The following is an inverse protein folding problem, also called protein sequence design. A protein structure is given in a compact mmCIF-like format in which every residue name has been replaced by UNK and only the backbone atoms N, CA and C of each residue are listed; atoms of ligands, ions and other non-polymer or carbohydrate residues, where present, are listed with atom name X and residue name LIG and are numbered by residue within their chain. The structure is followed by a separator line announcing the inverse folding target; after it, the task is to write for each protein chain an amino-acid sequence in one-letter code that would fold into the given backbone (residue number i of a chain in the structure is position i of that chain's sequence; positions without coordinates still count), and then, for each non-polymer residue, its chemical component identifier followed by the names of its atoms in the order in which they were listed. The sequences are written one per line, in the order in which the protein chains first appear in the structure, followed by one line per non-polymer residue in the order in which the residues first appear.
data_IF_505858589650
#
_entry.id   IF_505858589650
#
_cell.length_a   1.000
_cell.length_b   1.000
_cell.length_c   1.000
_cell.angle_alpha   90.00
_cell.angle_beta   90.00
_cell.angle_gamma   90.00
#
_symmetry.space_group_name_H-M   'P 1'
#
loop_
_entity.id
_entity.type
_entity.pdbx_description
1 polymer ?
#
# COMPACT_ATOMS: atom_id res chain seq x y z
N UNK A 1 -5.42 7.32 -17.02
CA UNK A 1 -5.41 7.84 -15.27
C UNK A 1 -6.39 7.02 -14.33
N UNK A 2 -5.29 6.38 -13.58
CA UNK A 2 -6.06 5.42 -12.81
C UNK A 2 -7.04 5.29 -11.30
N UNK A 3 -8.01 5.11 -11.00
CA UNK A 3 -8.78 6.04 -9.69
C UNK A 3 -8.33 5.47 -8.47
N UNK A 4 -7.27 4.80 -8.13
CA UNK A 4 -6.80 4.02 -6.86
C UNK A 4 -5.30 2.97 -7.27
N UNK A 5 -4.83 3.53 -6.60
CA UNK A 5 -3.03 2.92 -6.89
C UNK A 5 -2.54 3.02 -5.62
N UNK A 6 -1.28 2.21 -5.42
CA UNK A 6 -0.88 1.84 -4.20
C UNK A 6 0.71 1.99 -4.20
N UNK A 7 1.26 2.06 -3.55
CA UNK A 7 2.84 2.39 -3.06
C UNK A 7 3.42 1.67 -2.07
N UNK A 8 4.47 1.46 -2.06
CA UNK A 8 4.86 0.18 -1.67
C UNK A 8 6.65 0.62 -1.94
N UNK A 9 7.56 0.52 -0.78
CA UNK A 9 8.75 0.36 -0.59
C UNK A 9 8.87 -0.86 0.22
N UNK A 10 9.71 -2.11 -0.21
CA UNK A 10 9.83 -3.33 0.08
C UNK A 10 11.58 -3.50 -0.08
N UNK A 11 11.54 -4.43 1.38
CA UNK A 11 12.66 -5.42 1.22
C UNK A 11 12.67 -6.74 1.36
N UNK A 12 13.41 -7.93 0.70
CA UNK A 12 13.09 -9.01 0.54
C UNK A 12 12.08 -9.59 1.23
N UNK A 13 10.99 -9.41 0.44
CA UNK A 13 9.43 -9.59 0.23
C UNK A 13 9.00 -10.13 -0.37
N UNK A 14 9.55 -11.32 -1.03
CA UNK A 14 8.96 -12.10 -2.27
C UNK A 14 7.91 -13.10 -2.29
N UNK A 15 8.24 -13.81 -0.73
CA UNK A 15 7.38 -13.86 -0.04
C UNK A 15 6.03 -14.21 0.63
N UNK A 16 5.08 -12.85 0.14
CA UNK A 16 4.28 -11.82 0.82
C UNK A 16 4.02 -11.33 -0.51
N UNK A 17 4.32 -10.27 -1.56
CA UNK A 17 4.44 -9.98 -2.94
C UNK A 17 3.06 -10.31 -3.74
N UNK A 18 3.04 -11.67 -4.02
CA UNK A 18 2.29 -12.08 -5.00
C UNK A 18 0.85 -12.18 -4.14
N UNK A 19 0.65 -12.52 -2.83
CA UNK A 19 -0.77 -12.44 -2.13
C UNK A 19 -1.27 -11.23 -2.22
N UNK A 20 -0.51 -10.25 -1.56
CA UNK A 20 -0.21 -8.72 -1.24
C UNK A 20 -0.38 -8.07 -2.85
N UNK A 21 -0.23 -8.22 -3.81
CA UNK A 21 -0.61 -7.76 -5.15
C UNK A 21 -2.07 -8.09 -5.35
N UNK A 22 -2.42 -9.46 -5.58
CA UNK A 22 -3.60 -10.08 -5.91
C UNK A 22 -4.31 -10.30 -4.76
N UNK A 23 -4.18 -9.82 -3.67
CA UNK A 23 -5.62 -9.29 -2.63
C UNK A 23 -5.97 -7.82 -2.98
N UNK A 24 -4.98 -7.07 -3.10
CA UNK A 24 -5.41 -5.38 -3.59
C UNK A 24 -6.01 -5.18 -5.00
N UNK A 25 -5.92 -5.82 -5.77
CA UNK A 25 -6.23 -5.84 -6.84
C UNK A 25 -7.52 -6.25 -6.61
N UNK A 26 -7.99 -7.67 -6.31
CA UNK A 26 -9.24 -7.95 -5.63
C UNK A 26 -10.34 -6.80 -5.67
N UNK A 27 -9.64 -6.17 -4.87
CA UNK A 27 -10.92 -4.53 -3.58
C UNK A 27 -10.56 -3.68 -4.60
N UNK A 28 -9.97 -3.35 -5.66
CA UNK A 28 -10.06 -2.45 -6.54
C UNK A 28 -8.97 -1.69 -6.50
N UNK A 29 -7.64 -1.84 -6.48
CA UNK A 29 -6.49 -1.18 -6.56
C UNK A 29 -6.10 -1.23 -8.38
N UNK A 30 -6.23 -0.24 -9.25
CA UNK A 30 -5.36 -0.64 -10.51
C UNK A 30 -3.97 -1.34 -10.64
N UNK A 31 -3.13 -0.48 -10.00
CA UNK A 31 -2.28 -0.01 -10.63
C UNK A 31 -1.04 0.16 -9.27
N UNK A 32 0.05 -0.15 -8.92
CA UNK A 32 1.24 -0.71 -8.03
C UNK A 32 2.52 -0.02 -8.39
N UNK A 33 2.96 1.27 -7.79
CA UNK A 33 4.75 1.59 -7.34
C UNK A 33 5.29 1.10 -6.33
N UNK A 34 5.94 0.08 -6.90
CA UNK A 34 6.71 -0.73 -6.20
C UNK A 34 8.34 -0.12 -6.42
N UNK A 35 8.90 -0.02 -4.81
CA UNK A 35 10.63 0.61 -5.11
C UNK A 35 10.99 -0.51 -4.06
N UNK A 36 11.84 -1.30 -4.63
CA UNK A 36 12.89 -2.08 -4.27
C UNK A 36 14.26 -1.55 -3.32
N UNK A 37 13.98 -1.23 -1.98
CA UNK A 37 14.86 -1.33 -1.36
C UNK A 37 16.59 -2.19 -0.94
N UNK A 38 17.43 -2.78 -2.21
CA UNK A 38 18.22 -3.62 -1.79
C UNK A 38 17.77 -5.36 -1.62
N UNK A 39 16.85 -5.24 -2.03
CA UNK A 39 16.52 -6.94 -2.00
C UNK A 39 17.16 -8.04 -2.65
N UNK A 40 17.34 -9.15 -1.90
CA UNK A 40 18.29 -9.93 -2.48
C UNK A 40 17.85 -11.34 -2.89
N UNK A 41 16.74 -11.80 -2.31
CA UNK A 41 15.36 -12.74 -2.84
C UNK A 41 14.78 -12.72 -3.69
N UNK A 42 14.26 -13.46 -4.39
CA UNK A 42 13.83 -13.76 -5.65
C UNK A 42 12.29 -12.85 -5.82
N UNK A 43 12.30 -11.79 -5.60
CA UNK A 43 11.29 -10.93 -5.57
C UNK A 43 10.74 -10.57 -7.22
N UNK A 44 11.82 -10.83 -8.19
CA UNK A 44 11.70 -10.26 -9.90
C UNK A 44 10.63 -11.12 -10.43
N UNK A 45 10.98 -12.75 -9.65
CA UNK A 45 9.97 -13.78 -10.45
C UNK A 45 8.69 -13.69 -10.09
N UNK A 46 8.66 -13.09 -9.06
CA UNK A 46 7.28 -12.69 -8.37
C UNK A 46 6.43 -11.30 -9.13
N UNK A 47 7.58 -10.78 -9.61
CA UNK A 47 7.11 -9.57 -10.00
C UNK A 47 6.53 -9.67 -11.82
N UNK A 48 7.50 -10.06 -12.42
CA UNK A 48 7.45 -10.52 -13.77
C UNK A 48 6.16 -10.35 -14.37
N UNK A 49 5.37 -11.27 -13.82
CA UNK A 49 4.07 -11.18 -14.41
C UNK A 49 2.87 -10.08 -14.69
N UNK A 50 3.61 -9.72 -12.92
CA UNK A 50 2.39 -8.21 -12.87
C UNK A 50 3.02 -6.78 -13.90
N UNK A 51 4.32 -7.02 -13.82
CA UNK A 51 4.81 -6.23 -14.44
C UNK A 51 4.63 -6.31 -16.23
N UNK A 52 4.87 -7.23 -16.46
CA UNK A 52 4.10 -7.54 -18.05
C UNK A 52 2.74 -7.36 -17.99
N UNK A 53 1.46 -7.75 -17.30
CA UNK A 53 0.43 -7.35 -17.33
C UNK A 53 0.05 -5.75 -17.17
N UNK A 54 1.25 -4.46 -17.52
CA UNK A 54 1.34 -3.69 -17.12
C UNK A 54 0.45 -3.14 -15.05
N UNK A 55 0.72 -3.97 -14.63
CA UNK A 55 0.20 -3.74 -13.27
C UNK A 55 1.28 -2.82 -11.78
N UNK A 56 2.38 -3.31 -12.72
CA UNK A 56 3.16 -2.82 -11.58
C UNK A 56 4.48 -2.06 -12.47
N UNK A 57 5.01 -0.86 -11.83
CA UNK A 57 5.74 -0.06 -12.18
C UNK A 57 6.92 -0.57 -11.15
N UNK A 58 8.07 -0.82 -10.82
CA UNK A 58 8.77 -1.30 -10.18
C UNK A 58 10.08 -0.51 -10.28
N UNK A 59 10.92 0.35 -9.73
CA UNK A 59 11.73 1.48 -9.37
C UNK A 59 12.89 0.73 -8.15
N UNK A 60 14.28 0.82 -9.06
CA UNK A 60 15.15 0.18 -7.91
C UNK A 60 15.33 1.44 -6.87
N UNK A 61 15.23 1.28 -5.39
CA UNK A 61 15.55 2.45 -4.90
C UNK A 61 16.33 2.37 -2.99
N UNK A 62 17.86 1.69 -3.92
CA UNK A 62 19.13 1.24 -2.56
C UNK A 62 18.89 2.40 -1.39
N UNK A 63 19.49 2.00 -0.55
CA UNK A 63 19.98 2.84 0.51
C UNK A 63 19.27 2.60 1.70
N UNK A 64 19.63 3.42 2.97
CA UNK A 64 18.95 3.36 4.36
C UNK A 64 18.33 4.41 4.35
N UNK A 65 16.81 4.31 5.00
CA UNK A 65 15.94 4.97 5.82
C UNK A 65 15.15 5.77 4.14
N UNK A 66 15.23 5.13 3.25
CA UNK A 66 14.30 5.72 2.33
C UNK A 66 13.15 5.57 2.25
N UNK A 67 12.26 5.27 2.89
CA UNK A 67 10.99 5.03 3.22
C UNK A 67 9.97 6.77 2.17
N UNK A 68 10.30 7.61 3.49
CA UNK A 68 9.75 9.10 3.31
C UNK A 68 9.81 9.77 1.53
N UNK A 69 11.40 9.36 1.23
CA UNK A 69 11.87 9.91 -0.08
C UNK A 69 11.31 8.68 -0.83
N UNK A 70 11.16 7.65 -0.71
CA UNK A 70 10.51 6.89 -2.36
C UNK A 70 8.84 7.25 -2.38
N UNK A 71 8.09 7.58 -0.90
CA UNK A 71 6.58 7.84 -1.19
C UNK A 71 6.81 9.70 -1.38
N UNK A 72 7.64 10.68 -1.33
CA UNK A 72 7.77 11.71 -1.74
C UNK A 72 8.00 12.05 -3.78
N UNK A 73 8.96 10.45 -4.04
CA UNK A 73 8.63 10.46 -5.38
C UNK A 73 7.74 9.60 -6.03
N UNK A 74 7.12 8.63 -5.36
CA UNK A 74 5.90 8.47 -5.92
C UNK A 74 4.89 9.30 -5.60
N UNK A 75 4.46 10.34 -5.02
CA UNK A 75 3.65 11.32 -4.81
C UNK A 75 4.11 12.26 -6.20
N UNK A 76 5.20 12.90 -6.40
CA UNK A 76 5.63 13.57 -7.57
C UNK A 76 5.51 13.06 -8.55
N UNK A 77 5.66 11.82 -9.18
CA UNK A 77 5.77 11.08 -10.49
C UNK A 77 4.58 10.98 -10.93
N UNK A 78 3.64 10.39 -10.02
CA UNK A 78 2.14 9.90 -10.50
C UNK A 78 0.70 11.25 -9.78
N UNK A 79 1.70 12.37 -9.86
CA UNK A 79 0.59 13.24 -9.23
C UNK A 79 -1.09 13.59 -10.09
N UNK A 80 -0.58 13.19 -11.79
CA UNK A 80 -1.08 13.38 -13.15
C UNK A 80 -1.86 12.51 -13.17
N UNK A 81 -1.32 11.25 -12.44
CA UNK A 81 -1.75 10.09 -12.78
C UNK A 81 -2.94 8.84 -12.13
N UNK A 82 -3.16 9.62 -11.32
CA UNK A 82 -4.26 8.60 -10.12
C UNK A 82 -4.77 9.79 -9.54
N UNK A 83 -6.28 9.21 -9.09
CA UNK A 83 -6.72 9.95 -8.09
C UNK A 83 -6.18 9.71 -6.62
N UNK A 84 -6.61 8.65 -6.46
CA UNK A 84 -5.40 8.34 -5.22
C UNK A 84 -5.00 7.58 -5.15
N UNK A 85 -3.67 7.71 -3.89
CA UNK A 85 -2.48 6.81 -3.88
C UNK A 85 -2.39 6.40 -2.25
N UNK A 86 -2.50 4.91 -2.13
CA UNK A 86 -2.69 4.04 -1.19
C UNK A 86 -1.33 3.94 -0.72
N UNK A 87 -0.82 4.35 0.80
CA UNK A 87 0.38 4.07 1.14
C UNK A 87 0.73 2.93 2.19
N UNK A 88 1.07 1.79 1.62
CA UNK A 88 1.19 0.35 2.69
C UNK A 88 2.57 0.07 2.82
N UNK A 89 2.53 -0.89 3.48
CA UNK A 89 3.99 -2.09 3.96
C UNK A 89 3.10 -3.15 3.68
N UNK A 90 4.39 -4.26 2.99
CA UNK A 90 4.10 -5.24 2.57
C UNK A 90 3.39 -6.65 3.29
N UNK A 91 3.24 -5.91 4.80
CA UNK A 91 2.24 -6.82 5.80
C UNK A 91 0.93 -6.23 5.84
N UNK A 92 0.74 -5.59 5.47
CA UNK A 92 -0.50 -4.43 5.61
C UNK A 92 -1.62 -5.03 4.44
N UNK A 93 -3.11 -5.06 4.53
CA UNK A 93 -4.36 -5.64 4.03
C UNK A 93 -4.86 -4.14 3.77
N UNK A 94 -5.06 -3.34 3.09
CA UNK A 94 -6.33 -2.68 3.33
C UNK A 94 -7.57 -3.06 2.70
N UNK A 95 -8.65 -2.37 2.88
CA UNK A 95 -10.00 -3.85 2.35
C UNK A 95 -10.77 -2.67 3.30
N UNK A 96 -12.31 -2.56 2.34
CA UNK A 96 -13.72 -1.81 3.06
C UNK A 96 -14.23 -2.79 3.70
N UNK A 97 -15.19 -2.04 4.70
CA UNK A 97 -15.88 -2.59 5.88
C UNK A 97 -17.45 -2.36 5.52
N UNK A 98 -17.50 -2.12 4.63
CA UNK A 98 -19.20 -1.52 3.83
C UNK A 98 -19.29 -1.45 2.97
N UNK A 99 -18.50 -1.39 1.86
CA UNK A 99 -18.28 -1.21 0.61
C UNK A 99 -17.88 -2.73 -0.12
N UNK A 100 -18.16 -2.75 -1.61
CA UNK A 100 -17.54 -4.49 -2.05
C UNK A 100 -16.30 -4.11 -2.28
N UNK A 101 -15.88 -2.66 -2.79
CA UNK A 101 -14.51 -2.55 -3.66
C UNK A 101 -13.97 -1.32 -2.69
N UNK A 102 -12.41 -0.75 -2.42
CA UNK A 102 -11.73 0.68 -2.20
C UNK A 102 -12.65 1.42 -2.92
N UNK A 103 -12.52 1.66 -4.26
CA UNK A 103 -12.86 2.50 -4.70
C UNK A 103 -14.19 2.90 -4.68
N UNK A 104 -15.42 2.30 -4.09
CA UNK A 104 -16.66 2.74 -3.80
C UNK A 104 -16.48 3.43 -2.71
N UNK A 105 -16.11 2.31 -1.42
CA UNK A 105 -15.80 3.55 -0.60
C UNK A 105 -14.96 4.31 -0.24
N UNK A 106 -14.34 5.01 -1.25
CA UNK A 106 -13.49 6.20 -1.37
C UNK A 106 -14.06 7.39 -2.09
N UNK A 107 -15.31 7.20 -3.01
CA UNK A 107 -15.86 7.94 -3.93
C UNK A 107 -16.61 8.75 -2.89
N UNK A 108 -17.28 8.63 -1.73
CA UNK A 108 -17.53 9.37 -0.50
C UNK A 108 -16.67 10.23 0.14
N UNK A 109 -15.02 10.28 -0.45
CA UNK A 109 -14.14 11.04 0.14
C UNK A 109 -13.62 12.04 -0.74
N UNK A 110 -13.76 12.18 -2.21
CA UNK A 110 -13.37 12.55 -3.32
C UNK A 110 -12.85 14.66 -2.95
N UNK A 111 -14.07 14.92 -2.19
CA UNK A 111 -13.73 16.05 -1.69
C UNK A 111 -12.92 16.44 -0.81
N UNK A 112 -12.06 15.33 -0.40
CA UNK A 112 -10.78 15.27 0.81
C UNK A 112 -9.64 15.54 -0.18
N UNK A 113 -8.59 15.87 0.50
CA UNK A 113 -7.40 15.50 0.35
C UNK A 113 -6.58 14.13 0.53
N UNK A 114 -7.60 13.75 1.81
CA UNK A 114 -7.01 12.08 2.11
C UNK A 114 -7.67 11.64 2.87
N UNK A 115 -7.60 10.36 3.09
CA UNK A 115 -8.38 9.58 4.29
C UNK A 115 -7.29 8.64 5.07
N UNK A 116 -7.72 8.76 6.22
CA UNK A 116 -6.44 8.33 7.00
C UNK A 116 -7.49 6.70 7.88
N UNK A 117 -6.67 5.92 7.06
CA UNK A 117 -7.34 4.30 8.04
C UNK A 117 -6.08 3.64 9.37
N UNK A 118 -7.25 3.43 10.19
CA UNK A 118 -6.87 2.68 11.00
C UNK A 118 -6.26 1.76 11.31
N UNK A 119 -5.18 1.20 12.21
CA UNK A 119 -5.21 -0.22 11.79
C UNK A 119 -6.15 -1.30 12.65
N UNK A 120 -5.61 -2.45 12.34
CA UNK A 120 -6.72 -3.82 12.86
C UNK A 120 -5.53 -4.91 13.36
N UNK A 121 -5.06 -4.96 14.29
CA UNK A 121 -3.56 -5.23 14.64
C UNK A 121 -4.37 -6.98 14.76
N UNK A 122 -3.32 -7.73 13.88
CA UNK A 122 -4.31 -9.39 14.15
C UNK A 122 -2.45 -10.03 15.00
N UNK A 123 -3.50 -11.04 15.94
CA UNK A 123 -1.89 -11.89 16.65
C UNK A 123 -1.68 -13.08 15.70
N UNK A 124 -0.11 -13.53 16.08
CA UNK A 124 0.18 -15.03 15.89
C UNK A 124 -0.71 -16.45 15.38
N UNK A 125 -2.38 -15.82 15.85
CA UNK A 125 -2.70 -16.78 15.92
C UNK A 125 -2.57 -18.45 16.53
N UNK A 126 -1.69 -18.16 17.34
CA UNK A 126 -0.64 -19.30 17.82
C UNK A 126 0.27 -20.48 16.82
N UNK A 127 0.33 -19.81 16.23
CA UNK A 127 1.28 -20.15 15.22
C UNK A 127 2.63 -19.55 15.83
N UNK A 128 4.16 -20.48 16.40
CA UNK A 128 4.97 -20.25 16.83
C UNK A 128 6.01 -20.08 15.77
N UNK A 129 5.90 -20.30 14.37
CA UNK A 129 6.88 -20.47 13.32
C UNK A 129 6.17 -19.55 12.20
N UNK A 130 6.21 -18.97 10.99
CA UNK A 130 5.66 -18.35 10.17
C UNK A 130 4.97 -19.95 9.37
N UNK A 131 3.66 -19.57 8.95
CA UNK A 131 2.97 -20.60 8.48
C UNK A 131 3.08 -20.72 6.86
N UNK A 132 2.79 -21.88 6.28
CA UNK A 132 2.88 -22.01 4.92
C UNK A 132 1.27 -21.66 4.61
N UNK A 133 1.80 -21.03 3.66
CA UNK A 133 0.61 -20.42 2.62
C UNK A 133 0.28 -18.85 3.17
N UNK A 134 -1.19 -18.57 2.54
CA UNK A 134 -1.71 -16.72 2.32
C UNK A 134 -1.86 -16.78 4.09
N UNK A 135 -1.08 -15.27 4.69
CA UNK A 135 -1.54 -14.25 5.41
C UNK A 135 -2.76 -14.10 5.90
N UNK A 136 -3.22 -13.79 5.06
CA UNK A 136 -4.95 -13.76 4.97
C UNK A 136 -5.71 -14.58 5.60
N UNK A 137 -5.19 -15.66 5.58
CA UNK A 137 -5.72 -17.39 5.77
C UNK A 137 -5.40 -17.52 6.92
N UNK A 138 -3.71 -17.68 7.43
CA UNK A 138 -3.35 -17.85 8.56
C UNK A 138 -3.45 -17.12 10.05
N UNK A 139 -3.51 -15.81 9.55
CA UNK A 139 -3.78 -14.69 10.35
C UNK A 139 -4.89 -14.35 10.72
N UNK A 140 -5.69 -14.72 11.82
CA UNK A 140 -7.74 -14.43 11.30
C UNK A 140 -7.96 -13.91 13.13
N UNK A 141 -6.97 -13.94 13.90
CA UNK A 141 -7.65 -13.41 15.09
C UNK A 141 -6.64 -11.97 15.52
N UNK A 142 -7.54 -11.08 15.78
CA UNK A 142 -7.32 -9.61 15.59
C UNK A 142 -7.83 -9.28 17.06
N UNK A 143 -7.10 -8.08 17.71
CA UNK A 143 -7.51 -7.55 18.93
C UNK A 143 -8.99 -6.85 18.82
N UNK A 144 -9.32 -6.95 20.28
CA UNK A 144 -10.94 -6.04 20.11
C UNK A 144 -11.28 -4.23 20.02
N UNK A 145 -9.85 -4.22 20.00
CA UNK A 145 -9.64 -2.30 19.95
C UNK A 145 -8.85 -2.36 18.26
N UNK A 146 -9.23 -1.17 17.80
CA UNK A 146 -8.83 -0.30 16.47
C UNK A 146 -7.32 0.24 17.05
N UNK A 147 -6.68 0.24 16.63
CA UNK A 147 -5.09 0.96 16.87
C UNK A 147 -5.05 2.34 16.28
N UNK A 148 -4.27 3.43 16.74
CA UNK A 148 -4.04 4.63 16.76
C UNK A 148 -3.01 5.05 15.55
N UNK A 149 -2.55 4.01 14.90
CA UNK A 149 -1.94 4.06 14.34
C UNK A 149 -2.70 4.26 13.00
N UNK A 150 -2.36 4.81 12.10
CA UNK A 150 -2.96 4.95 10.66
C UNK A 150 -2.10 4.82 9.42
N UNK A 151 -2.79 4.82 8.58
CA UNK A 151 -1.89 4.21 6.85
C UNK A 151 -2.92 5.70 6.40
N UNK A 152 -2.10 6.37 5.07
CA UNK A 152 -3.04 7.02 4.65
C UNK A 152 -3.42 6.92 2.99
N UNK A 153 -4.49 7.01 2.30
CA UNK A 153 -4.45 7.28 1.33
C UNK A 153 -5.04 8.53 0.61
N UNK A 154 -4.17 9.21 -0.32
CA UNK A 154 -4.37 10.96 -0.51
C UNK A 154 -4.35 10.91 -1.68
N UNK A 155 -5.55 12.15 -2.38
CA UNK A 155 -5.43 12.92 -3.63
C UNK A 155 -3.65 13.32 -3.75
N UNK A 156 -3.15 12.76 -4.83
CA UNK A 156 -1.91 13.45 -5.12
C UNK A 156 -1.90 15.19 -5.22
N UNK A 157 -2.77 15.24 -6.24
CA UNK A 157 -3.12 16.25 -7.15
C UNK A 157 -3.35 17.62 -5.94
N UNK A 158 -3.99 17.09 -4.27
CA UNK A 158 -4.66 17.62 -3.07
C UNK A 158 -3.32 18.04 -2.37
N UNK A 159 -2.30 17.29 -2.62
CA UNK A 159 -1.09 17.75 -1.79
C UNK A 159 0.21 18.53 -1.59
N UNK A 160 0.13 18.80 -0.45
CA UNK A 160 1.22 20.75 -0.39
C UNK A 160 2.79 19.86 -0.64
N UNK A 161 2.87 18.89 -0.04
CA UNK A 161 4.38 18.84 0.35
C UNK A 161 4.18 17.37 0.68
N UNK A 162 5.64 15.91 0.35
CA UNK A 162 5.52 15.22 0.34
C UNK A 162 5.94 14.50 2.01
N UNK A 163 5.77 13.65 1.96
CA UNK A 163 4.94 13.05 3.39
C UNK A 163 6.14 13.08 4.56
N UNK A 164 5.80 13.67 5.77
CA UNK A 164 6.90 13.89 6.93
C UNK A 164 7.20 13.11 7.69
N UNK A 165 5.69 12.32 8.02
CA UNK A 165 6.04 10.72 8.53
C UNK A 165 5.56 9.70 7.92
N UNK A 166 5.90 8.34 7.91
CA UNK A 166 5.18 7.45 7.00
C UNK A 166 3.60 7.16 7.08
N UNK A 167 3.26 7.46 8.21
CA UNK A 167 1.67 7.82 8.12
C UNK A 167 1.23 8.82 8.17
N UNK A 168 1.65 10.04 7.69
CA UNK A 168 0.32 11.30 7.61
C UNK A 168 1.42 12.32 5.90
N UNK A 169 0.84 13.13 5.88
CA UNK A 169 1.01 13.41 4.26
C UNK A 169 0.66 15.22 5.11
N UNK A 170 1.39 16.42 4.26
CA UNK A 170 0.87 17.64 4.69
C UNK A 170 -0.04 17.87 3.35
N UNK A 171 -1.33 18.06 3.48
CA UNK A 171 -2.48 18.52 2.53
C UNK A 171 -2.65 20.13 2.11
N UNK A 172 -3.13 20.38 0.94
CA UNK A 172 -2.97 21.65 0.41
C UNK A 172 -4.57 22.27 1.60
N UNK A 173 -4.23 23.62 2.11
CA UNK A 173 -5.30 24.26 2.61
C UNK A 173 -6.15 24.72 0.95
N UNK A 174 -7.53 24.53 1.56
CA UNK A 174 -8.85 24.81 0.95
C UNK A 174 -9.04 25.97 -0.03
#
# INVERSE_FOLDING_TARGET
MYYLTACLIFRDAASYLEEWLRFHLLVGVEHFYLYDNDSSDDYLSVLRPFCAEGKVTLTRWPGPMQQLKAYAHCLQQNRNATVWIAYLDDDEFLFPTQDDTLPAALSAYERHAGVAVCWLLFGSDGHRTRPTGLVTRSYRRRGDWVDQHVKCIVNPAKVSAPAVLAHSFSLSPW
#
